data_IF_016687653371
#
_entry.id   IF_016687653371
#
_cell.length_a   1.000
_cell.length_b   1.000
_cell.length_c   1.000
_cell.angle_alpha   90.00
_cell.angle_beta   90.00
_cell.angle_gamma   90.00
#
_symmetry.space_group_name_H-M   'P 1'
#
loop_
_entity.id
_entity.type
_entity.pdbx_description
1 polymer ?
#
# COMPACT_ATOMS: atom_id res chain seq x y z
N UNK A 1 -8.28 5.91 39.42
CA UNK A 1 -7.83 5.91 38.16
C UNK A 1 -8.85 6.11 36.81
N UNK A 2 -9.70 5.29 36.46
CA UNK A 2 -10.76 5.56 35.59
C UNK A 2 -11.29 7.07 35.91
N UNK A 3 -11.64 7.36 36.83
CA UNK A 3 -11.98 8.42 37.64
C UNK A 3 -11.57 9.37 36.76
N UNK A 4 -10.21 10.08 37.41
CA UNK A 4 -9.38 11.04 37.38
C UNK A 4 -8.96 11.24 35.74
N UNK A 5 -8.84 10.46 35.02
CA UNK A 5 -8.71 10.23 34.31
C UNK A 5 -10.45 10.71 32.65
N UNK A 6 -11.33 10.07 33.02
CA UNK A 6 -12.19 10.74 32.87
C UNK A 6 -12.63 12.55 33.01
N UNK A 7 -12.26 12.98 34.22
CA UNK A 7 -12.43 14.01 34.48
C UNK A 7 -11.45 14.70 33.60
N UNK A 8 -10.14 14.75 33.73
CA UNK A 8 -9.34 15.31 32.75
C UNK A 8 -9.73 15.29 31.47
N UNK A 9 -10.55 14.05 30.69
CA UNK A 9 -10.95 14.17 29.88
C UNK A 9 -12.10 14.79 29.22
N UNK A 10 -12.88 15.04 30.40
CA UNK A 10 -13.99 15.92 30.46
C UNK A 10 -13.55 17.47 30.39
N UNK A 11 -12.65 17.77 30.99
CA UNK A 11 -11.99 19.51 31.29
C UNK A 11 -11.29 19.74 29.81
N UNK A 12 -10.41 18.70 29.04
CA UNK A 12 -10.10 18.99 28.39
C UNK A 12 -11.21 19.32 26.63
N UNK A 13 -12.29 17.83 27.12
CA UNK A 13 -12.69 18.25 25.84
C UNK A 13 -13.78 19.81 25.98
N UNK A 14 -14.27 20.01 27.09
CA UNK A 14 -15.58 21.16 27.60
C UNK A 14 -14.76 22.33 27.99
N UNK A 15 -13.72 22.20 28.34
CA UNK A 15 -13.20 23.86 29.09
C UNK A 15 -12.05 24.35 27.94
N UNK A 16 -11.00 23.61 27.48
CA UNK A 16 -9.91 23.89 26.73
C UNK A 16 -11.09 24.56 25.53
N UNK A 17 -12.16 24.70 24.64
CA UNK A 17 -12.73 25.33 22.89
C UNK A 17 -13.32 26.44 24.32
N UNK A 18 -13.59 26.62 25.09
CA UNK A 18 -14.39 27.89 26.00
C UNK A 18 -13.73 28.85 26.08
N UNK A 19 -12.13 28.46 26.51
CA UNK A 19 -10.98 28.80 26.74
C UNK A 19 -10.32 29.39 25.42
N UNK A 20 -10.34 28.87 24.16
CA UNK A 20 -9.74 29.26 23.36
C UNK A 20 -10.62 29.84 22.52
N UNK A 21 -11.45 30.14 22.42
CA UNK A 21 -12.43 31.12 21.93
C UNK A 21 -12.45 32.14 22.43
N UNK A 22 -12.58 32.26 24.03
CA UNK A 22 -12.13 33.83 24.62
C UNK A 22 -10.83 34.14 24.40
N UNK A 23 -9.98 33.04 24.21
CA UNK A 23 -8.68 33.44 24.01
C UNK A 23 -8.38 34.16 22.55
N UNK A 24 -9.36 33.55 22.03
CA UNK A 24 -9.35 34.45 20.27
C UNK A 24 -10.40 35.82 20.16
N UNK A 25 -11.64 35.76 20.83
CA UNK A 25 -12.01 36.73 20.83
C UNK A 25 -11.38 38.05 21.53
N UNK A 26 -10.48 37.69 22.04
CA UNK A 26 -10.34 38.95 22.88
C UNK A 26 -8.62 39.05 22.85
N UNK A 27 -7.83 38.26 21.71
CA UNK A 27 -7.06 38.26 20.23
C UNK A 27 -5.78 38.16 21.32
N UNK A 28 -5.80 37.24 22.25
CA UNK A 28 -4.81 36.36 23.15
C UNK A 28 -3.64 35.74 22.94
N UNK A 29 -4.07 35.30 21.42
CA UNK A 29 -3.32 34.15 20.77
C UNK A 29 -2.78 35.07 19.38
N UNK A 30 -1.36 34.42 19.27
CA UNK A 30 -0.94 34.86 17.95
C UNK A 30 -1.61 34.26 16.51
N UNK A 31 -0.95 35.23 15.88
CA UNK A 31 -1.47 34.62 14.02
C UNK A 31 -1.28 32.94 13.83
N UNK A 32 -0.10 32.32 14.07
CA UNK A 32 0.11 31.44 14.34
C UNK A 32 -0.50 30.19 15.05
N UNK A 33 -0.99 30.38 16.44
CA UNK A 33 -1.98 29.64 16.87
C UNK A 33 -3.38 29.72 16.47
N UNK A 34 -3.71 31.32 15.70
CA UNK A 34 -5.13 30.96 14.98
C UNK A 34 -5.12 30.59 13.91
N UNK A 35 -4.22 30.17 13.46
CA UNK A 35 -3.75 29.27 12.00
C UNK A 35 -4.49 27.73 12.20
N UNK A 36 -3.60 27.33 13.66
CA UNK A 36 -3.40 25.74 14.08
C UNK A 36 -5.02 25.56 14.50
N UNK A 37 -5.32 26.67 15.27
CA UNK A 37 -7.47 26.34 15.67
C UNK A 37 -7.71 26.10 14.59
N UNK A 38 -7.77 26.85 13.61
CA UNK A 38 -8.71 26.88 12.28
C UNK A 38 -8.47 25.87 11.65
N UNK A 39 -7.06 25.26 11.42
CA UNK A 39 -6.92 24.11 10.37
C UNK A 39 -7.79 23.03 11.26
N UNK A 40 -7.64 22.67 12.74
CA UNK A 40 -7.87 21.78 13.16
C UNK A 40 -8.92 21.53 13.48
N UNK A 41 -10.33 23.14 13.37
CA UNK A 41 -12.01 22.79 13.05
C UNK A 41 -12.28 22.29 12.01
N UNK A 42 -11.38 23.11 10.87
CA UNK A 42 -11.67 21.89 9.29
C UNK A 42 -11.37 20.98 9.47
N UNK A 43 -10.86 19.93 10.17
CA UNK A 43 -10.50 18.63 10.21
C UNK A 43 -11.63 17.94 11.32
N UNK A 44 -12.35 18.41 11.90
CA UNK A 44 -13.67 18.23 12.21
C UNK A 44 -14.84 18.33 11.66
N UNK A 45 -15.14 19.56 10.85
CA UNK A 45 -16.14 19.83 9.78
C UNK A 45 -15.81 18.82 8.59
N UNK A 46 -14.43 18.67 7.94
CA UNK A 46 -14.11 18.18 6.97
C UNK A 46 -13.73 16.73 6.92
N UNK A 47 -13.98 15.86 5.56
CA UNK A 47 -13.16 14.30 5.86
C UNK A 47 -11.35 14.93 5.27
N UNK A 48 -11.11 15.57 5.10
CA UNK A 48 -9.66 16.20 5.15
C UNK A 48 -9.06 16.19 5.94
N UNK A 49 -7.45 15.39 6.02
CA UNK A 49 -6.47 15.42 7.06
C UNK A 49 -6.05 16.83 7.35
N UNK A 50 -5.41 17.20 8.55
CA UNK A 50 -4.55 18.38 8.57
C UNK A 50 -3.60 18.81 7.75
N UNK A 51 -2.73 17.48 7.21
CA UNK A 51 -1.94 18.16 5.69
C UNK A 51 -2.55 18.35 4.99
N UNK A 52 -3.78 18.00 4.17
CA UNK A 52 -4.81 18.34 3.11
C UNK A 52 -5.19 19.68 3.08
N UNK A 53 -5.95 19.91 4.32
CA UNK A 53 -6.09 21.47 4.82
C UNK A 53 -5.07 22.65 4.77
N UNK A 54 -3.69 21.97 5.14
CA UNK A 54 -2.86 22.84 5.02
C UNK A 54 -2.14 23.04 4.06
N UNK A 55 -2.25 22.23 2.99
CA UNK A 55 -1.69 22.14 1.47
C UNK A 55 -2.99 23.28 0.32
N UNK A 56 -4.03 23.06 1.29
CA UNK A 56 -5.24 23.88 0.46
C UNK A 56 -5.24 25.47 0.83
N UNK A 57 -4.80 25.74 2.30
CA UNK A 57 -5.00 26.79 3.06
C UNK A 57 -3.69 27.00 3.51
N UNK A 58 -2.27 26.92 2.56
CA UNK A 58 -1.19 27.41 3.29
C UNK A 58 -0.96 28.77 4.31
N UNK A 59 -0.20 28.38 5.24
CA UNK A 59 -0.14 29.49 6.33
C UNK A 59 0.30 31.27 5.65
N UNK A 60 1.12 31.32 4.63
CA UNK A 60 1.93 32.07 4.22
C UNK A 60 0.33 32.77 3.44
N UNK A 61 -0.32 31.80 3.04
CA UNK A 61 -1.26 33.13 2.11
C UNK A 61 -2.66 33.20 2.73
N UNK A 62 -2.86 33.08 3.97
CA UNK A 62 -3.90 33.40 4.97
C UNK A 62 -3.09 33.90 5.78
N UNK A 63 -1.84 34.77 6.16
CA UNK A 63 -1.51 35.06 7.67
C UNK A 63 -1.67 36.38 7.78
N UNK A 64 -2.59 37.28 6.22
CA UNK A 64 -3.08 38.74 6.07
C UNK A 64 -3.89 38.82 6.55
N UNK A 65 -5.07 37.85 6.21
CA UNK A 65 -6.59 37.63 6.38
C UNK A 65 -6.49 37.26 8.03
N UNK A 66 -5.72 36.12 8.60
CA UNK A 66 -5.74 35.99 9.60
C UNK A 66 -5.55 36.96 11.21
N UNK A 67 -4.90 38.04 10.88
CA UNK A 67 -3.63 39.51 11.30
C UNK A 67 -5.10 40.57 11.49
N UNK A 68 -6.12 39.86 10.16
CA UNK A 68 -7.16 41.34 10.15
C UNK A 68 -8.05 40.58 10.44
N UNK A 69 -8.19 39.58 11.22
CA UNK A 69 -9.22 39.13 11.68
C UNK A 69 -9.35 39.24 13.20
N UNK A 70 -9.67 40.57 12.66
CA UNK A 70 -10.14 41.55 14.56
C UNK A 70 -11.82 41.90 14.48
N UNK A 71 -12.30 40.92 15.30
CA UNK A 71 -13.61 41.22 15.33
C UNK A 71 -14.87 40.37 14.23
N UNK A 72 -14.00 39.37 13.84
CA UNK A 72 -15.51 38.91 13.20
C UNK A 72 -15.37 37.36 13.41
N UNK A 73 -16.75 37.39 13.27
CA UNK A 73 -17.27 35.67 14.05
C UNK A 73 -16.52 34.85 13.99
N UNK A 74 -15.46 33.70 14.57
CA UNK A 74 -14.70 33.04 13.71
C UNK A 74 -15.64 31.84 12.77
N UNK A 75 -16.50 31.71 13.48
CA UNK A 75 -17.61 31.05 12.32
C UNK A 75 -17.79 31.42 11.14
N UNK A 76 -18.37 32.66 10.96
CA UNK A 76 -18.68 33.13 9.78
C UNK A 76 -17.29 33.24 8.67
N UNK A 77 -15.88 33.74 9.56
CA UNK A 77 -14.67 32.36 8.76
C UNK A 77 -15.01 31.18 8.20
N UNK A 78 -15.05 30.55 9.18
CA UNK A 78 -14.87 29.21 8.91
C UNK A 78 -15.95 28.38 7.56
N UNK A 79 -17.13 29.22 7.95
CA UNK A 79 -17.71 28.45 6.43
C UNK A 79 -17.64 29.68 5.19
N UNK A 80 -16.74 30.47 5.26
CA UNK A 80 -15.95 31.05 4.36
C UNK A 80 -14.96 30.34 3.77
N UNK A 81 -14.32 29.50 4.82
CA UNK A 81 -13.14 28.58 4.33
C UNK A 81 -13.91 27.38 3.72
N UNK A 82 -15.01 27.03 4.40
CA UNK A 82 -15.77 25.56 3.61
C UNK A 82 -15.73 26.08 2.58
N UNK A 83 -16.36 27.53 1.75
CA UNK A 83 -17.02 27.48 0.48
C UNK A 83 -16.00 27.72 -0.46
N UNK A 84 -14.83 28.22 0.00
CA UNK A 84 -13.84 27.89 -0.80
C UNK A 84 -13.19 26.38 -0.94
N UNK A 85 -12.73 25.61 -0.03
CA UNK A 85 -12.56 24.11 -0.13
C UNK A 85 -13.52 24.00 -1.36
N UNK A 86 -15.33 23.63 -1.45
CA UNK A 86 -16.18 23.32 -2.36
C UNK A 86 -15.93 23.98 -3.47
N UNK A 87 -15.71 25.81 -3.94
CA UNK A 87 -14.78 25.59 -5.00
C UNK A 87 -13.41 25.24 -5.52
N UNK A 88 -12.46 24.86 -5.00
CA UNK A 88 -11.50 24.41 -4.90
C UNK A 88 -11.64 23.18 -5.56
N UNK A 89 -12.41 22.12 -5.02
CA UNK A 89 -13.06 20.95 -5.30
C UNK A 89 -13.46 20.83 -6.77
N UNK A 90 -13.52 22.31 -7.26
CA UNK A 90 -14.67 22.14 -9.03
C UNK A 90 -13.42 22.29 -9.60
N UNK A 91 -12.29 22.84 -9.26
CA UNK A 91 -11.31 23.33 -10.34
C UNK A 91 -10.83 22.40 -10.25
N UNK A 92 -10.74 21.86 -11.46
CA UNK A 92 -9.88 20.95 -12.40
C UNK A 92 -8.36 20.92 -12.12
N UNK A 93 -7.73 22.61 -11.97
CA UNK A 93 -6.30 22.34 -12.32
C UNK A 93 -6.06 22.09 -10.60
N UNK A 94 -6.84 22.63 -9.73
CA UNK A 94 -6.85 22.19 -8.11
C UNK A 94 -6.51 20.81 -8.28
N UNK A 95 -7.62 20.21 -8.89
CA UNK A 95 -7.95 18.59 -8.54
C UNK A 95 -6.64 17.88 -9.19
N UNK A 96 -6.04 18.43 -10.07
CA UNK A 96 -4.50 18.29 -10.81
C UNK A 96 -3.33 18.04 -10.08
N UNK A 97 -3.20 19.61 -9.13
CA UNK A 97 -2.27 20.13 -8.22
C UNK A 97 -2.36 18.72 -7.19
N UNK A 98 -3.07 18.81 -6.28
CA UNK A 98 -3.57 18.32 -5.30
C UNK A 98 -3.70 16.49 -5.83
N UNK A 99 -3.98 15.94 -6.65
CA UNK A 99 -3.16 14.72 -7.35
C UNK A 99 -2.26 14.34 -7.18
N UNK A 100 -1.44 15.16 -7.70
CA UNK A 100 0.14 15.60 -7.80
C UNK A 100 1.21 15.61 -6.55
N UNK A 101 0.27 16.58 -5.28
CA UNK A 101 0.78 16.07 -4.34
C UNK A 101 0.28 15.27 -3.24
N UNK A 102 -0.57 14.91 -4.04
CA UNK A 102 -1.28 13.52 -2.87
C UNK A 102 -0.06 11.97 -3.15
N UNK A 103 0.55 12.43 -4.86
CA UNK A 103 1.37 11.19 -4.99
C UNK A 103 2.88 11.75 -4.60
N UNK A 104 3.27 13.04 -4.40
CA UNK A 104 4.40 13.21 -3.87
C UNK A 104 4.50 13.55 -2.26
N UNK A 105 3.64 13.59 -1.71
CA UNK A 105 3.11 13.71 0.08
C UNK A 105 2.87 12.35 0.30
N UNK A 106 2.89 10.96 -0.62
CA UNK A 106 2.89 9.50 -0.21
C UNK A 106 4.37 9.56 0.33
N UNK A 107 5.15 9.21 1.42
CA UNK A 107 5.95 8.99 2.31
C UNK A 107 6.89 7.98 1.22
N UNK A 108 7.85 8.58 0.69
CA UNK A 108 9.02 7.19 0.46
C UNK A 108 9.32 6.13 1.03
N UNK A 109 9.20 5.04 0.69
CA UNK A 109 9.31 3.89 1.45
C UNK A 109 10.88 3.97 1.79
N UNK A 110 11.25 3.35 3.02
CA UNK A 110 12.53 2.98 3.26
C UNK A 110 13.22 2.55 2.75
N UNK A 111 14.27 2.22 2.61
CA UNK A 111 15.51 1.55 1.88
C UNK A 111 14.64 -0.22 2.34
N UNK A 112 15.37 -0.02 3.82
CA UNK A 112 15.04 -1.38 4.24
C UNK A 112 13.86 -1.82 4.17
N UNK A 113 12.65 -1.21 3.94
CA UNK A 113 11.02 -1.94 4.07
C UNK A 113 11.13 -2.37 2.60
N UNK A 114 11.87 -1.78 1.71
CA UNK A 114 11.47 -2.24 -0.07
C UNK A 114 12.65 -3.08 -0.03
N UNK A 115 13.35 -3.47 0.63
CA UNK A 115 14.42 -4.72 0.68
C UNK A 115 13.52 -5.86 1.23
N UNK A 116 12.75 -5.73 2.51
CA UNK A 116 12.07 -6.76 3.28
C UNK A 116 10.74 -7.17 2.25
N UNK A 117 10.65 -6.16 1.43
CA UNK A 117 9.04 -6.25 0.68
C UNK A 117 10.04 -7.31 -0.77
N UNK A 118 11.02 -6.99 -1.30
CA UNK A 118 11.15 -7.76 -2.32
C UNK A 118 11.77 -9.35 -1.71
N UNK A 119 12.19 -9.47 -0.66
CA UNK A 119 12.34 -10.74 -0.05
C UNK A 119 11.05 -11.73 0.53
N UNK A 120 10.24 -10.89 0.98
CA UNK A 120 8.96 -11.21 1.32
C UNK A 120 8.44 -11.80 -0.41
N UNK A 121 7.82 -11.29 -1.02
CA UNK A 121 7.18 -11.62 -2.72
C UNK A 121 7.90 -12.85 -3.08
N UNK A 122 9.26 -12.80 -2.92
CA UNK A 122 9.76 -13.76 -3.69
C UNK A 122 9.28 -15.39 -2.72
N UNK A 123 8.76 -15.15 -1.46
CA UNK A 123 8.38 -16.13 -0.07
C UNK A 123 7.42 -16.22 -1.23
N UNK A 124 6.46 -15.17 -0.96
CA UNK A 124 5.24 -15.29 -1.62
C UNK A 124 4.65 -15.87 -3.01
N UNK A 125 5.75 -15.74 -3.92
CA UNK A 125 5.86 -16.19 -5.37
C UNK A 125 5.99 -17.64 -5.07
N UNK A 126 7.03 -18.23 -4.25
CA UNK A 126 7.18 -19.88 -3.80
C UNK A 126 6.05 -20.01 -3.46
N UNK A 127 5.20 -20.03 -2.86
CA UNK A 127 4.11 -20.42 -2.36
C UNK A 127 3.11 -20.80 -2.89
N UNK A 128 2.55 -19.52 -3.90
CA UNK A 128 0.58 -19.18 -4.63
C UNK A 128 1.36 -18.54 -5.72
N UNK A 129 2.58 -18.19 -6.02
CA UNK A 129 2.66 -16.87 -7.69
C UNK A 129 2.59 -18.25 -8.28
N UNK A 130 2.47 -17.34 -10.15
CA UNK A 130 2.48 -18.13 -11.25
C UNK A 130 3.68 -17.72 -12.11
N UNK A 131 4.33 -18.07 -12.56
CA UNK A 131 5.74 -17.88 -13.32
C UNK A 131 5.22 -18.19 -14.62
N UNK A 132 4.87 -17.77 -15.68
CA UNK A 132 3.93 -17.98 -16.93
C UNK A 132 4.61 -17.80 -18.18
N UNK A 133 4.76 -18.94 -18.89
CA UNK A 133 5.06 -18.76 -20.50
C UNK A 133 4.35 -19.42 -21.28
N UNK A 134 3.23 -18.35 -21.90
CA UNK A 134 2.48 -19.22 -22.66
C UNK A 134 2.45 -18.40 -24.47
N UNK A 135 1.66 -18.74 -25.00
CA UNK A 135 1.88 -18.48 -26.69
C UNK A 135 0.52 -17.80 -27.09
N UNK A 136 0.25 -16.73 -27.90
CA UNK A 136 -0.83 -16.23 -28.91
C UNK A 136 -0.97 -16.87 -30.23
N UNK A 137 -1.36 -17.91 -30.18
CA UNK A 137 -2.05 -18.33 -31.67
C UNK A 137 -0.71 -19.37 -32.00
N UNK A 138 0.04 -20.64 -31.27
CA UNK A 138 1.39 -21.06 -31.18
C UNK A 138 2.32 -19.95 -32.55
N UNK A 139 1.97 -18.73 -32.17
CA UNK A 139 3.22 -17.61 -32.80
C UNK A 139 4.00 -16.82 -32.17
N UNK A 140 3.34 -15.82 -31.14
CA UNK A 140 4.51 -14.92 -30.04
C UNK A 140 4.30 -16.00 -28.67
N UNK A 141 5.49 -15.58 -27.87
CA UNK A 141 5.39 -15.75 -26.56
C UNK A 141 4.73 -15.21 -25.79
N UNK A 142 4.54 -15.17 -24.70
CA UNK A 142 3.40 -14.32 -23.63
C UNK A 142 4.23 -14.53 -22.32
N UNK A 143 4.64 -14.17 -21.70
CA UNK A 143 4.99 -13.59 -20.36
C UNK A 143 4.59 -13.47 -19.03
N UNK A 144 4.37 -14.03 -17.76
CA UNK A 144 3.02 -13.30 -16.79
C UNK A 144 3.97 -13.89 -15.60
N UNK A 145 4.29 -12.76 -14.61
CA UNK A 145 3.99 -13.32 -13.55
C UNK A 145 2.85 -13.08 -12.69
N UNK A 146 2.24 -13.68 -12.21
CA UNK A 146 0.71 -13.59 -11.20
C UNK A 146 0.68 -13.77 -9.62
N UNK A 147 0.26 -13.35 -8.85
CA UNK A 147 -0.34 -13.43 -7.50
C UNK A 147 -1.72 -13.31 -7.36
N UNK A 148 -2.37 -14.63 -7.17
CA UNK A 148 -3.75 -14.71 -7.02
C UNK A 148 -4.18 -14.94 -5.51
N UNK A 149 -4.75 -14.28 -4.47
CA UNK A 149 -5.33 -13.86 -3.15
C UNK A 149 -6.34 -13.44 -3.22
N UNK A 150 -7.39 -14.13 -2.11
CA UNK A 150 -8.54 -13.72 -1.80
C UNK A 150 -8.93 -12.59 -2.00
N UNK A 151 -9.86 -11.75 -2.58
CA UNK A 151 -10.68 -10.69 -2.07
C UNK A 151 -10.75 -10.28 -0.60
N UNK A 152 -9.88 -9.27 0.05
CA UNK A 152 -10.00 -9.09 1.30
C UNK A 152 -9.03 -7.89 1.16
N UNK A 153 -9.53 -6.73 2.19
CA UNK A 153 -8.93 -5.42 2.48
C UNK A 153 -7.38 -5.50 2.67
N UNK A 154 -7.41 -6.80 3.50
CA UNK A 154 -5.87 -6.93 3.81
C UNK A 154 -4.76 -7.69 3.37
N UNK A 155 -5.21 -8.53 1.99
CA UNK A 155 -4.63 -8.87 0.78
C UNK A 155 -4.70 -7.71 -0.18
N UNK A 156 -5.41 -6.88 -0.40
CA UNK A 156 -5.29 -6.03 -1.29
C UNK A 156 -4.90 -4.42 -0.77
N UNK A 157 -4.08 -4.60 0.50
CA UNK A 157 -3.37 -3.50 1.49
C UNK A 157 -1.98 -3.81 0.84
N UNK A 158 -1.74 -5.38 1.07
CA UNK A 158 -0.65 -6.03 1.08
C UNK A 158 0.21 -6.03 -0.41
N UNK A 159 -1.16 -5.96 -1.39
CA UNK A 159 -0.76 -6.32 -3.19
C UNK A 159 -0.51 -5.07 -3.36
N UNK A 160 -0.88 -3.78 -2.49
CA UNK A 160 -0.32 -2.03 -2.88
C UNK A 160 0.63 -1.97 -2.58
N UNK A 161 1.33 -2.43 -1.64
CA UNK A 161 2.91 -2.35 -0.92
C UNK A 161 3.70 -3.00 -1.72
N UNK A 162 2.97 -4.23 -2.20
CA UNK A 162 4.13 -5.33 -3.57
C UNK A 162 3.88 -4.79 -4.72
N UNK A 163 2.90 -3.86 -4.92
CA UNK A 163 3.05 -2.71 -6.51
C UNK A 163 3.63 -1.75 -6.50
N UNK A 164 4.00 -0.99 -5.23
CA UNK A 164 4.67 0.37 -5.15
C UNK A 164 6.25 -0.44 -5.13
N UNK A 165 6.92 -1.32 -4.93
CA UNK A 165 8.27 -1.71 -4.43
C UNK A 165 8.73 -2.85 -6.18
N UNK A 166 7.63 -3.43 -6.24
CA UNK A 166 7.99 -4.45 -7.64
C UNK A 166 7.20 -3.80 -8.77
N UNK A 167 6.48 -3.36 -8.54
CA UNK A 167 5.52 -2.67 -9.80
C UNK A 167 4.55 -3.79 -10.36
N UNK A 168 4.15 -3.78 -11.32
CA UNK A 168 2.72 -4.25 -12.57
C UNK A 168 1.53 -3.80 -11.79
N UNK A 169 0.30 -4.38 -11.55
CA UNK A 169 -1.35 -3.98 -11.70
C UNK A 169 -1.86 -4.97 -11.01
N UNK A 170 -2.96 -4.36 -10.56
CA UNK A 170 -3.88 -4.80 -9.78
C UNK A 170 -5.49 -5.31 -10.11
N UNK A 171 -5.57 -6.48 -10.53
CA UNK A 171 -7.15 -7.20 -11.47
C UNK A 171 -7.74 -7.83 -9.82
N UNK A 172 -9.16 -6.74 -9.49
CA UNK A 172 -10.40 -7.98 -8.78
C UNK A 172 -11.02 -8.64 -10.28
N UNK A 173 -11.02 -9.90 -9.95
CA UNK A 173 -11.57 -11.10 -10.38
C UNK A 173 -13.36 -11.05 -9.83
N UNK A 174 -13.76 -9.99 -9.91
CA UNK A 174 -15.47 -10.65 -9.06
C UNK A 174 -16.25 -11.71 -9.00
N UNK A 175 -15.86 -12.39 -9.96
CA UNK A 175 -16.70 -13.80 -10.56
C UNK A 175 -15.72 -14.81 -9.11
N UNK A 176 -14.66 -14.67 -9.22
CA UNK A 176 -13.44 -15.59 -8.32
C UNK A 176 -13.53 -15.14 -6.69
N UNK A 177 -14.00 -13.85 -6.58
CA UNK A 177 -13.71 -13.35 -5.19
C UNK A 177 -12.15 -12.90 -5.12
N UNK A 178 -11.30 -13.15 -6.28
CA UNK A 178 -9.83 -12.65 -5.85
C UNK A 178 -9.19 -11.61 -6.85
N UNK A 179 -8.27 -11.58 -5.60
CA UNK A 179 -7.61 -10.57 -6.50
C UNK A 179 -6.04 -10.95 -7.18
N UNK A 180 -6.02 -10.20 -8.41
CA UNK A 180 -4.70 -10.65 -9.14
C UNK A 180 -3.53 -9.65 -8.71
N UNK A 181 -2.63 -10.00 -8.33
CA UNK A 181 -1.27 -9.05 -9.06
C UNK A 181 -0.68 -9.36 -10.00
N UNK A 182 -0.58 -8.93 -10.78
CA UNK A 182 0.09 -9.36 -12.16
C UNK A 182 1.03 -8.21 -13.16
N UNK A 183 2.24 -9.13 -13.69
CA UNK A 183 3.32 -8.32 -14.51
C UNK A 183 2.63 -9.07 -16.09
N UNK A 184 3.11 -8.45 -16.86
CA UNK A 184 2.64 -8.92 -18.39
C UNK A 184 3.34 -8.11 -19.54
N UNK A 185 4.35 -7.39 -18.97
CA UNK A 185 5.05 -6.84 -20.20
C UNK A 185 6.29 -7.13 -19.87
N UNK A 186 6.94 -7.37 -21.08
CA UNK A 186 8.20 -8.50 -21.28
C UNK A 186 9.30 -7.61 -20.69
N UNK A 187 9.60 -5.95 -20.96
CA UNK A 187 10.66 -5.56 -20.32
C UNK A 187 10.60 -5.58 -19.16
N UNK A 188 9.89 -5.34 -18.55
CA UNK A 188 9.14 -5.25 -16.96
C UNK A 188 10.02 -6.66 -16.34
N UNK A 189 9.19 -7.48 -16.85
CA UNK A 189 9.19 -9.08 -16.29
C UNK A 189 10.97 -9.30 -16.51
N UNK A 190 11.70 -8.62 -16.93
CA UNK A 190 12.94 -8.97 -17.62
C UNK A 190 14.13 -8.21 -16.09
N UNK A 191 13.25 -6.96 -15.82
CA UNK A 191 13.93 -6.05 -14.98
C UNK A 191 13.30 -7.17 -13.84
N UNK A 192 12.33 -7.12 -13.30
CA UNK A 192 11.49 -7.84 -12.14
C UNK A 192 12.65 -9.32 -11.40
N UNK A 193 12.61 -10.33 -13.13
CA UNK A 193 13.30 -11.58 -12.27
C UNK A 193 14.57 -11.26 -12.14
N UNK A 194 15.34 -9.81 -11.94
CA UNK A 194 16.75 -9.89 -11.50
C UNK A 194 16.42 -9.89 -9.71
N UNK A 195 15.48 -9.37 -9.13
CA UNK A 195 15.44 -10.15 -8.02
C UNK A 195 15.15 -11.37 -7.63
N UNK A 196 14.98 -12.53 -8.25
CA UNK A 196 15.52 -13.64 -7.99
C UNK A 196 16.50 -14.23 -8.75
N UNK A 197 17.88 -13.12 -8.35
CA UNK A 197 18.83 -12.71 -8.66
C UNK A 197 19.55 -13.49 -7.16
N UNK A 198 19.39 -11.76 -7.05
CA UNK A 198 19.50 -11.56 -5.38
C UNK A 198 19.27 -12.51 -4.16
N UNK A 199 17.84 -12.75 -4.52
CA UNK A 199 16.95 -13.67 -3.34
C UNK A 199 15.82 -14.57 -4.43
N UNK A 200 17.12 -15.84 -4.63
CA UNK A 200 16.81 -17.07 -5.16
C UNK A 200 15.41 -17.72 -4.69
N UNK A 201 14.45 -18.02 -5.29
CA UNK A 201 13.37 -18.74 -5.35
C UNK A 201 13.77 -20.21 -4.65
N UNK A 202 13.15 -20.78 -3.29
CA UNK A 202 13.19 -21.68 -2.62
C UNK A 202 13.22 -23.04 -3.02
N UNK A 203 11.65 -23.30 -3.88
CA UNK A 203 10.79 -24.26 -4.03
C UNK A 203 11.88 -25.16 -5.63
N UNK A 204 11.89 -26.08 -5.68
CA UNK A 204 12.83 -26.53 -7.15
C UNK A 204 11.94 -26.39 -8.30
N UNK A 205 10.54 -26.61 -7.74
CA UNK A 205 9.53 -26.24 -8.75
C UNK A 205 9.16 -24.99 -9.17
N UNK A 206 9.59 -23.81 -8.52
CA UNK A 206 9.22 -22.66 -8.56
C UNK A 206 10.64 -22.04 -9.36
N UNK A 207 12.21 -22.18 -9.01
CA UNK A 207 12.77 -22.21 -9.95
C UNK A 207 12.92 -22.85 -11.07
N UNK A 208 12.51 -24.04 -11.33
CA UNK A 208 12.35 -24.81 -12.83
C UNK A 208 11.60 -23.61 -13.67
N UNK A 209 10.44 -23.57 -12.99
CA UNK A 209 9.42 -22.69 -14.00
C UNK A 209 10.34 -21.07 -14.11
N UNK A 210 11.07 -20.58 -13.18
CA UNK A 210 11.83 -19.45 -13.54
C UNK A 210 13.29 -19.41 -14.11
N UNK A 211 13.62 -20.73 -14.64
CA UNK A 211 14.51 -21.22 -15.63
C UNK A 211 13.64 -21.48 -17.04
N UNK A 212 12.85 -21.93 -16.99
CA UNK A 212 12.25 -21.81 -18.30
C UNK A 212 11.60 -20.84 -18.65
N UNK A 213 11.32 -19.61 -17.65
CA UNK A 213 10.69 -18.25 -18.50
C UNK A 213 12.42 -17.79 -18.77
N UNK A 214 13.47 -17.74 -17.99
CA UNK A 214 14.58 -16.89 -18.97
C UNK A 214 15.53 -18.31 -19.93
N UNK A 215 14.97 -19.36 -20.31
CA UNK A 215 15.40 -19.78 -21.72
C UNK A 215 14.67 -18.98 -22.36
N UNK A 216 13.18 -19.10 -22.87
CA UNK A 216 12.39 -18.64 -23.34
C UNK A 216 12.23 -17.04 -23.39
N UNK A 217 12.67 -16.44 -22.24
CA UNK A 217 13.29 -14.43 -23.07
C UNK A 217 14.22 -14.58 -24.22
N UNK A 218 15.26 -15.28 -23.59
CA UNK A 218 16.89 -15.42 -24.28
C UNK A 218 16.59 -16.16 -25.72
N UNK A 219 15.81 -17.25 -25.63
CA UNK A 219 15.63 -17.45 -27.12
C UNK A 219 14.54 -17.03 -27.92
N UNK A 220 13.40 -16.54 -27.36
CA UNK A 220 12.46 -15.55 -28.12
C UNK A 220 11.86 -16.85 -29.11
N UNK A 221 11.70 -18.13 -29.17
CA UNK A 221 11.65 -19.28 -30.34
C UNK A 221 9.84 -20.09 -29.60
N UNK A 222 8.90 -19.35 -30.64
CA UNK A 222 7.98 -20.86 -30.35
C UNK A 222 7.68 -21.98 -30.12
N UNK A 223 8.92 -22.48 -31.40
CA UNK A 223 8.67 -23.92 -31.77
C UNK A 223 9.24 -24.46 -30.50
N UNK A 224 10.45 -24.32 -30.29
CA UNK A 224 11.44 -24.42 -28.79
C UNK A 224 10.76 -24.54 -27.82
N UNK A 225 9.58 -23.42 -27.27
CA UNK A 225 8.75 -23.34 -26.55
C UNK A 225 7.85 -24.64 -26.47
N UNK A 226 7.00 -24.85 -27.54
CA UNK A 226 6.12 -25.84 -28.21
C UNK A 226 6.77 -26.95 -27.56
N UNK A 227 8.13 -27.71 -27.77
CA UNK A 227 8.43 -28.78 -27.76
C UNK A 227 8.78 -29.01 -26.28
N UNK A 228 9.23 -27.78 -25.65
CA UNK A 228 9.70 -28.40 -24.21
C UNK A 228 9.10 -27.74 -23.04
N UNK A 229 7.78 -27.38 -23.40
CA UNK A 229 6.63 -26.74 -22.15
C UNK A 229 6.29 -28.08 -21.50
N UNK A 230 6.33 -29.47 -21.91
CA UNK A 230 5.91 -30.58 -21.05
C UNK A 230 7.02 -30.65 -19.91
N UNK A 231 7.89 -30.15 -20.22
CA UNK A 231 9.57 -30.46 -19.72
C UNK A 231 9.52 -29.79 -18.29
N UNK A 232 9.14 -28.12 -18.67
CA UNK A 232 9.38 -27.09 -17.70
C UNK A 232 9.60 -27.24 -15.94
N UNK A 233 9.44 -28.87 -15.87
CA UNK A 233 9.43 -29.22 -14.48
C UNK A 233 10.80 -30.17 -13.79
N UNK A 234 11.19 -30.79 -14.90
CA UNK A 234 11.92 -31.98 -14.79
C UNK A 234 13.37 -31.82 -15.15
N UNK A 235 13.94 -30.20 -14.67
CA UNK A 235 15.50 -30.16 -14.80
C UNK A 235 15.64 -30.34 -12.85
N UNK A 236 16.95 -31.33 -12.78
CA UNK A 236 17.20 -31.37 -11.43
C UNK A 236 18.31 -30.13 -11.29
N UNK A 237 17.40 -29.47 -10.36
CA UNK A 237 18.55 -28.18 -9.56
C UNK A 237 19.42 -28.53 -8.09
N UNK A 238 20.47 -28.30 -7.85
CA UNK A 238 20.75 -28.18 -7.27
C UNK A 238 19.74 -27.73 -5.58
N UNK A 239 19.85 -28.47 -4.67
CA UNK A 239 19.17 -27.17 -4.07
C UNK A 239 20.22 -26.78 -2.44
N UNK A 240 19.98 -25.42 -2.59
CA UNK A 240 20.93 -25.01 -1.89
C UNK A 240 20.39 -25.20 -0.16
N UNK A 241 21.06 -25.47 0.53
CA UNK A 241 20.84 -25.68 1.92
C UNK A 241 19.85 -24.72 2.20
N UNK A 242 18.97 -24.53 3.10
CA UNK A 242 17.86 -23.55 3.20
C UNK A 242 18.46 -22.67 4.54
N UNK A 243 19.67 -23.14 5.46
CA UNK A 243 20.18 -22.82 6.51
C UNK A 243 21.42 -21.55 6.04
N UNK A 244 21.43 -21.57 5.21
CA UNK A 244 22.42 -20.68 4.33
C UNK A 244 22.03 -19.68 3.44
N UNK A 245 20.63 -19.37 3.29
CA UNK A 245 19.31 -18.56 2.79
C UNK A 245 19.62 -17.51 4.16
N UNK A 246 20.68 -16.34 4.28
CA UNK A 246 20.63 -14.88 4.40
C UNK A 246 19.06 -14.09 4.77
N UNK A 247 18.59 -14.45 3.91
CA UNK A 247 17.24 -13.67 3.58
C UNK A 247 15.81 -14.69 4.01
N UNK A 248 16.10 -15.85 4.88
CA UNK A 248 14.96 -16.89 5.01
C UNK A 248 14.51 -16.53 5.75
N UNK A 249 14.00 -15.65 7.17
CA UNK A 249 13.06 -15.18 7.41
C UNK A 249 11.99 -14.28 6.75
N UNK A 250 12.59 -13.49 6.37
CA UNK A 250 11.45 -12.34 5.13
C UNK A 250 10.60 -13.69 4.41
N UNK A 251 11.77 -14.37 3.42
CA UNK A 251 10.99 -15.23 2.48
C UNK A 251 10.11 -16.69 3.11
N UNK A 252 10.15 -16.57 4.63
CA UNK A 252 9.73 -17.45 4.80
C UNK A 252 8.12 -17.01 5.68
N UNK A 253 7.96 -15.67 5.52
CA UNK A 253 6.75 -14.85 6.46
C UNK A 253 6.49 -14.98 5.11
N UNK A 254 6.50 -14.47 3.78
CA UNK A 254 6.01 -14.58 2.30
C UNK A 254 5.28 -15.78 2.23
N UNK A 255 5.91 -17.20 2.13
CA UNK A 255 5.48 -18.15 2.05
C UNK A 255 4.12 -19.00 2.77
N UNK A 256 4.67 -18.58 4.43
CA UNK A 256 3.94 -18.71 5.44
C UNK A 256 2.08 -17.77 5.17
N UNK A 257 2.18 -16.48 4.87
CA UNK A 257 1.37 -16.17 4.41
C UNK A 257 0.30 -16.44 3.26
N UNK A 258 1.30 -17.96 2.17
CA UNK A 258 0.34 -17.73 1.40
C UNK A 258 0.12 -19.20 1.39
N UNK A 259 1.01 -20.19 2.16
CA UNK A 259 -0.07 -21.46 2.42
C UNK A 259 0.38 -21.92 3.82
N UNK A 260 0.52 -20.93 4.50
CA UNK A 260 0.34 -21.31 6.25
C UNK A 260 -0.86 -21.50 6.54
N UNK A 261 -1.33 -21.78 7.58
CA UNK A 261 -2.98 -22.43 8.15
C UNK A 261 -2.51 -21.72 9.45
N UNK A 262 -3.02 -21.19 10.97
CA UNK A 262 -3.01 -21.27 12.05
C UNK A 262 -4.32 -21.69 12.74
N UNK A 263 -4.54 -22.70 13.50
CA UNK A 263 -5.98 -22.95 13.78
C UNK A 263 -5.65 -23.73 15.20
N UNK A 264 -6.70 -23.19 15.98
CA UNK A 264 -7.10 -23.74 17.30
C UNK A 264 -8.36 -24.75 17.19
N UNK A 265 -8.29 -26.19 17.68
CA UNK A 265 -9.19 -26.86 17.39
C UNK A 265 -9.52 -27.37 18.72
N UNK A 266 -10.79 -27.25 18.72
CA UNK A 266 -11.66 -27.52 20.51
C UNK A 266 -11.82 -29.16 20.37
N UNK A 267 -11.04 -29.86 21.27
CA UNK A 267 -11.20 -31.05 21.58
C UNK A 267 -12.30 -31.31 22.10
N UNK A 268 -13.53 -32.11 21.77
CA UNK A 268 -14.67 -32.91 22.30
C UNK A 268 -14.47 -33.81 23.15
N UNK A 269 -13.76 -33.78 24.64
CA UNK A 269 -13.93 -34.83 25.64
C UNK A 269 -15.14 -35.59 25.53
N UNK A 270 -15.56 -37.10 24.95
CA UNK A 270 -16.62 -37.96 25.30
C UNK A 270 -16.38 -38.01 26.72
N UNK A 271 -17.71 -37.63 27.46
CA UNK A 271 -18.06 -38.27 28.61
C UNK A 271 -18.34 -39.43 28.14
N UNK A 272 -17.55 -40.74 28.45
CA UNK A 272 -18.29 -42.22 28.90
C UNK A 272 -19.31 -42.43 29.51
N UNK A 273 -20.37 -42.81 29.36
CA UNK A 273 -21.06 -42.62 30.53
C UNK A 273 -21.50 -43.92 30.98
#
# INVERSE_FOLDING_TARGET
MCILIIILYIITMTINPLINGIMWDFNFISVQEKYDQIIYELTLLTDLSKKDLQFIFPYKHIELELKELKFKNKDAYLDQLIARIFEYSKSELYKLIYKIYKISSKKSMKVEEREYIKKYWVGLMDGVGSIEVNHYRMKNLQYRLVLNVNDSSENMAMLLKIQQVIGGYLIKRKEKALIAWTINNKMQIEDVIKIFEDYNLVTVRKRNQLQFLKENLKRNDVNWYLSERKNKYKKSLIVSNIEEISYFNEWFSGFVEATGSFCIRAQKRSILE
#
